data_IF_928159352376
#
_entry.id   IF_928159352376
#
_cell.length_a   1.000
_cell.length_b   1.000
_cell.length_c   1.000
_cell.angle_alpha   90.00
_cell.angle_beta   90.00
_cell.angle_gamma   90.00
#
_symmetry.space_group_name_H-M   'P 1'
#
loop_
_entity.id
_entity.type
_entity.pdbx_description
1 polymer ?
#
# COMPACT_ATOMS: atom_id res chain seq x y z
N UNK A 1 -17.67 -11.49 -14.18
CA UNK A 1 -18.40 -10.53 -14.41
C UNK A 1 -18.65 -11.35 -15.51
N UNK A 2 -20.03 -11.95 -15.68
CA UNK A 2 -20.65 -12.04 -17.15
C UNK A 2 -20.72 -11.13 -17.81
N UNK A 3 -20.33 -11.16 -19.34
CA UNK A 3 -20.27 -9.81 -20.60
C UNK A 3 -21.69 -9.89 -20.67
N UNK A 4 -22.81 -10.55 -20.36
CA UNK A 4 -24.26 -10.18 -20.87
C UNK A 4 -25.19 -9.26 -20.12
N UNK A 5 -25.12 -10.22 -18.97
CA UNK A 5 -25.97 -10.34 -17.82
C UNK A 5 -25.69 -8.89 -16.75
N UNK A 6 -23.93 -8.95 -16.84
CA UNK A 6 -23.35 -8.16 -15.26
C UNK A 6 -23.10 -8.78 -14.30
N UNK A 7 -23.77 -10.01 -14.06
CA UNK A 7 -23.73 -11.05 -13.08
C UNK A 7 -22.33 -11.76 -12.64
N UNK A 8 -21.99 -11.75 -11.14
CA UNK A 8 -21.04 -12.50 -10.65
C UNK A 8 -20.75 -13.85 -11.08
N UNK A 9 -19.46 -14.22 -12.02
CA UNK A 9 -19.45 -15.70 -12.69
C UNK A 9 -18.64 -16.28 -11.50
N UNK A 10 -17.41 -15.38 -10.83
CA UNK A 10 -16.42 -15.89 -9.61
C UNK A 10 -16.72 -14.86 -8.94
N UNK A 11 -16.56 -15.08 -7.41
CA UNK A 11 -16.00 -13.89 -6.61
C UNK A 11 -15.59 -14.73 -5.44
N UNK A 12 -13.89 -13.90 -5.36
CA UNK A 12 -13.42 -14.72 -4.20
C UNK A 12 -12.88 -13.83 -2.72
N UNK A 13 -13.56 -13.69 -1.73
CA UNK A 13 -13.64 -13.12 -0.80
C UNK A 13 -12.58 -13.85 0.47
N UNK A 14 -12.16 -12.69 1.28
CA UNK A 14 -11.06 -13.28 2.33
C UNK A 14 -11.87 -12.54 3.41
N UNK A 15 -12.73 -13.28 4.40
CA UNK A 15 -12.73 -13.14 5.35
C UNK A 15 -12.48 -12.78 6.65
N UNK A 16 -11.90 -12.02 7.16
CA UNK A 16 -11.38 -11.61 8.61
C UNK A 16 -11.58 -11.37 9.91
N UNK A 17 -12.70 -12.33 9.69
CA UNK A 17 -14.10 -12.37 11.74
C UNK A 17 -13.60 -13.42 12.29
N UNK A 18 -11.92 -13.87 11.88
CA UNK A 18 -11.68 -15.10 12.63
C UNK A 18 -10.08 -14.89 12.91
N UNK A 19 -9.58 -15.34 13.78
CA UNK A 19 -8.00 -15.55 14.11
C UNK A 19 -7.11 -15.91 12.99
N UNK A 20 -7.76 -16.92 12.00
CA UNK A 20 -7.37 -17.25 10.34
C UNK A 20 -8.12 -16.44 9.52
N UNK A 21 -7.62 -16.14 8.26
CA UNK A 21 -8.36 -15.50 7.39
C UNK A 21 -9.25 -17.03 6.51
N UNK A 22 -10.65 -16.62 6.62
CA UNK A 22 -11.74 -18.04 5.69
C UNK A 22 -11.16 -17.70 4.23
N UNK A 23 -11.13 -17.67 2.72
CA UNK A 23 -11.23 -17.47 1.77
C UNK A 23 -12.46 -18.15 1.69
N UNK A 24 -13.40 -17.47 1.22
CA UNK A 24 -14.47 -18.17 0.69
C UNK A 24 -14.55 -17.55 -0.89
N UNK A 25 -14.67 -18.74 -1.80
CA UNK A 25 -14.51 -18.87 -3.20
C UNK A 25 -16.50 -18.95 -3.97
N UNK A 26 -17.14 -18.38 -4.22
CA UNK A 26 -18.48 -18.59 -4.66
C UNK A 26 -18.13 -18.59 -6.07
N UNK A 27 -19.00 -20.00 -6.42
CA UNK A 27 -18.50 -19.98 -8.10
C UNK A 27 -20.25 -20.03 -8.23
N UNK A 28 -20.00 -19.01 -9.39
CA UNK A 28 -21.83 -19.18 -10.33
C UNK A 28 -21.88 -19.35 -11.22
N UNK A 29 -20.96 -19.82 -11.87
CA UNK A 29 -20.83 -21.23 -13.11
C UNK A 29 -21.75 -22.13 -12.93
N UNK A 30 -21.65 -22.98 -11.91
CA UNK A 30 -22.75 -23.70 -11.82
C UNK A 30 -23.53 -23.83 -11.29
N UNK A 31 -24.04 -22.67 -10.21
CA UNK A 31 -24.81 -22.32 -9.43
C UNK A 31 -25.29 -20.83 -9.96
N UNK A 32 -25.92 -20.12 -11.00
CA UNK A 32 -26.41 -19.00 -10.87
C UNK A 32 -26.90 -17.95 -10.25
N UNK A 33 -26.48 -17.12 -9.94
CA UNK A 33 -27.14 -15.82 -9.03
C UNK A 33 -28.08 -15.31 -9.66
N UNK A 34 -29.16 -14.54 -9.50
CA UNK A 34 -29.81 -13.69 -9.89
C UNK A 34 -29.50 -12.38 -9.18
N UNK A 35 -28.79 -12.77 -8.04
CA UNK A 35 -28.37 -11.62 -7.82
C UNK A 35 -26.66 -10.98 -7.93
N UNK A 36 -27.17 -9.46 -8.43
CA UNK A 36 -25.75 -8.50 -7.83
C UNK A 36 -24.95 -8.93 -6.44
N UNK A 37 -23.36 -8.49 -6.66
CA UNK A 37 -22.71 -8.41 -5.58
C UNK A 37 -22.39 -6.83 -5.33
N UNK A 38 -22.25 -6.14 -4.73
CA UNK A 38 -21.83 -4.83 -4.39
C UNK A 38 -20.94 -4.17 -5.52
N UNK A 39 -19.87 -4.68 -6.36
CA UNK A 39 -18.86 -4.39 -7.36
C UNK A 39 -19.91 -4.24 -8.77
N UNK A 40 -20.56 -5.48 -9.00
CA UNK A 40 -20.85 -5.39 -9.68
C UNK A 40 -22.69 -4.85 -9.97
N UNK A 41 -22.99 -4.45 -8.87
CA UNK A 41 -23.96 -3.76 -8.62
C UNK A 41 -23.76 -2.21 -9.27
N UNK A 42 -22.57 -1.61 -8.84
CA UNK A 42 -22.18 -0.24 -9.39
C UNK A 42 -22.06 -0.23 -11.37
N UNK A 43 -21.92 -1.35 -11.76
CA UNK A 43 -21.88 -1.50 -12.90
C UNK A 43 -22.89 -1.56 -13.28
N UNK A 44 -23.88 -2.58 -13.18
CA UNK A 44 -25.36 -2.34 -13.73
C UNK A 44 -25.69 -1.13 -13.94
N UNK A 45 -25.64 -0.36 -12.69
CA UNK A 45 -25.82 0.88 -11.64
C UNK A 45 -25.48 2.05 -12.86
N UNK A 46 -24.55 1.87 -14.03
CA UNK A 46 -24.02 2.69 -14.55
C UNK A 46 -24.42 2.23 -16.12
N UNK A 47 -24.73 1.30 -16.75
CA UNK A 47 -25.29 0.45 -17.28
C UNK A 47 -26.63 0.94 -17.61
N UNK A 48 -27.10 1.41 -16.58
CA UNK A 48 -28.55 2.03 -16.68
C UNK A 48 -29.14 3.36 -16.29
N UNK A 49 -27.73 3.88 -16.88
CA UNK A 49 -27.28 5.51 -15.98
C UNK A 49 -27.91 6.12 -14.84
N UNK A 50 -27.72 5.56 -14.00
CA UNK A 50 -28.14 5.49 -12.30
C UNK A 50 -29.18 5.42 -12.15
N UNK A 51 -30.12 4.54 -12.76
CA UNK A 51 -31.27 4.83 -12.30
C UNK A 51 -31.89 3.55 -12.35
N UNK A 52 -32.47 3.07 -11.37
CA UNK A 52 -33.07 1.32 -11.35
C UNK A 52 -32.98 0.77 -9.82
N UNK A 53 -33.94 -0.18 -9.98
CA UNK A 53 -33.77 -1.06 -8.68
C UNK A 53 -33.02 -2.71 -8.54
N UNK A 54 -31.59 -3.01 -7.74
CA UNK A 54 -30.93 -4.15 -8.34
C UNK A 54 -31.36 -4.91 -7.44
N UNK A 55 -31.41 -6.01 -7.35
CA UNK A 55 -31.22 -7.16 -6.06
C UNK A 55 -30.02 -7.44 -5.91
N UNK A 56 -29.49 -7.44 -5.18
CA UNK A 56 -28.06 -8.04 -4.25
C UNK A 56 -27.91 -9.17 -3.42
N UNK A 57 -26.62 -9.71 -3.42
CA UNK A 57 -26.98 -10.41 -2.41
C UNK A 57 -25.31 -10.16 -1.48
N UNK A 58 -25.11 -10.35 -0.62
CA UNK A 58 -24.04 -9.93 0.88
C UNK A 58 -24.76 -10.56 1.79
N UNK A 59 -23.57 -11.36 2.04
CA UNK A 59 -23.18 -12.30 3.37
C UNK A 59 -24.35 -13.40 3.16
N UNK A 60 -24.70 -13.96 2.38
CA UNK A 60 -25.83 -14.84 2.31
C UNK A 60 -27.28 -14.00 2.27
N UNK A 61 -27.53 -13.11 2.30
CA UNK A 61 -28.43 -12.30 2.62
C UNK A 61 -28.72 -11.71 1.10
N UNK A 62 -30.41 -11.30 0.90
CA UNK A 62 -30.73 -10.60 -0.12
C UNK A 62 -31.59 -9.30 -0.06
N UNK A 63 -30.91 -8.51 -0.55
CA UNK A 63 -30.96 -7.22 -0.66
C UNK A 63 -31.27 -6.27 -2.15
N UNK A 64 -32.34 -5.22 -1.78
CA UNK A 64 -32.22 -4.41 -3.28
C UNK A 64 -32.08 -3.11 -2.89
N UNK A 65 -31.08 -2.51 -3.97
CA UNK A 65 -30.95 -1.34 -4.11
C UNK A 65 -31.21 -0.46 -5.19
N UNK A 66 -31.64 0.53 -4.56
CA UNK A 66 -32.82 1.36 -5.74
C UNK A 66 -31.69 2.71 -5.83
N UNK A 67 -31.45 2.89 -7.79
CA UNK A 67 -30.60 4.26 -7.55
C UNK A 67 -31.53 5.07 -8.42
N UNK A 68 -31.59 6.38 -8.14
CA UNK A 68 -32.13 7.64 -8.56
C UNK A 68 -32.11 8.55 -8.87
N UNK A 69 -31.52 8.88 -10.36
CA UNK A 69 -30.78 9.59 -10.88
C UNK A 69 -31.19 11.08 -10.11
N UNK A 70 -30.76 12.10 -9.74
CA UNK A 70 -31.32 13.32 -8.90
C UNK A 70 -31.34 14.23 -10.26
N UNK A 71 -31.95 15.39 -9.87
CA UNK A 71 -32.02 16.56 -10.80
C UNK A 71 -30.72 17.13 -10.77
N UNK A 72 -30.56 17.57 -12.02
CA UNK A 72 -29.17 18.19 -12.58
C UNK A 72 -29.88 20.03 -11.69
N UNK A 73 -30.64 20.72 -11.46
CA UNK A 73 -30.71 21.67 -11.31
C UNK A 73 -30.28 22.16 -9.35
N UNK A 74 -30.08 21.42 -8.82
CA UNK A 74 -29.68 21.77 -7.42
C UNK A 74 -28.14 20.70 -7.27
N UNK A 75 -28.06 19.74 -7.65
CA UNK A 75 -26.68 18.89 -7.26
C UNK A 75 -26.05 18.19 -7.98
N UNK A 76 -26.12 17.94 -9.56
CA UNK A 76 -25.16 17.76 -10.38
C UNK A 76 -24.60 19.20 -11.26
N UNK A 77 -23.49 18.94 -11.49
CA UNK A 77 -22.68 19.74 -11.75
C UNK A 77 -20.76 19.22 -12.50
N UNK A 78 -19.99 19.85 -12.57
CA UNK A 78 -18.32 19.78 -12.64
C UNK A 78 -17.95 19.51 -11.56
N UNK A 79 -17.48 17.98 -11.28
CA UNK A 79 -16.36 17.14 -10.23
C UNK A 79 -15.02 17.45 -10.70
N UNK A 80 -13.93 18.16 -9.99
CA UNK A 80 -13.05 18.24 -10.08
C UNK A 80 -12.40 16.84 -9.35
N UNK A 81 -11.27 16.18 -10.13
CA UNK A 81 -10.14 15.45 -9.24
C UNK A 81 -8.93 15.15 -9.94
N UNK A 82 -8.30 14.25 -9.40
CA UNK A 82 -6.66 14.21 -9.90
C UNK A 82 -6.60 13.53 -11.29
N UNK A 83 -8.26 12.50 -11.38
CA UNK A 83 -8.05 12.31 -13.09
C UNK A 83 -8.53 13.56 -13.98
N UNK A 84 -8.70 14.55 -13.37
CA UNK A 84 -9.21 15.94 -14.46
C UNK A 84 -10.80 15.93 -13.94
N UNK A 85 -11.63 16.92 -14.63
CA UNK A 85 -13.00 17.69 -14.68
C UNK A 85 -13.45 16.67 -15.42
N UNK A 86 -14.83 16.64 -14.53
CA UNK A 86 -15.60 15.74 -15.10
C UNK A 86 -17.70 16.47 -14.79
N UNK A 87 -18.25 16.63 -16.22
CA UNK A 87 -19.50 16.66 -15.98
C UNK A 87 -19.82 15.63 -15.48
N UNK A 88 -21.09 15.57 -13.94
CA UNK A 88 -21.55 14.46 -13.55
C UNK A 88 -22.84 14.44 -13.31
N UNK A 89 -23.92 13.25 -13.07
CA UNK A 89 -24.99 12.92 -12.76
C UNK A 89 -24.94 12.34 -11.34
N UNK A 90 -25.42 13.27 -10.08
CA UNK A 90 -26.12 12.70 -8.86
C UNK A 90 -26.97 11.46 -9.31
N UNK A 91 -26.16 10.22 -8.20
CA UNK A 91 -27.34 9.15 -8.20
C UNK A 91 -27.41 9.18 -6.82
N UNK A 92 -28.97 9.28 -6.32
CA UNK A 92 -29.09 8.72 -4.51
C UNK A 92 -29.16 7.16 -4.37
N UNK A 93 -28.33 6.71 -3.81
CA UNK A 93 -28.45 4.96 -3.53
C UNK A 93 -29.38 5.05 -2.13
N UNK A 94 -30.32 3.85 -2.30
CA UNK A 94 -31.12 3.67 -1.00
C UNK A 94 -31.05 2.02 -1.16
N UNK A 95 -30.78 1.91 0.31
CA UNK A 95 -30.99 0.21 0.40
C UNK A 95 -31.02 -0.30 1.88
N UNK A 96 -31.77 -1.14 2.37
CA UNK A 96 -31.68 -1.48 3.73
C UNK A 96 -30.39 -2.04 4.27
N UNK A 97 -29.74 -2.65 2.88
CA UNK A 97 -28.12 -3.13 3.54
C UNK A 97 -27.61 -1.94 4.16
N UNK A 98 -27.56 -0.80 3.83
CA UNK A 98 -26.85 0.53 3.62
C UNK A 98 -27.20 0.92 5.37
N UNK A 99 -29.04 0.98 5.39
CA UNK A 99 -29.31 1.60 6.93
C UNK A 99 -28.79 0.34 8.20
N UNK A 100 -28.70 -0.97 7.82
CA UNK A 100 -28.37 -1.67 8.71
C UNK A 100 -26.89 -1.19 8.90
N UNK A 101 -26.00 -0.99 8.35
CA UNK A 101 -24.85 -0.71 8.43
C UNK A 101 -24.53 1.10 8.97
N UNK A 102 -25.25 1.52 9.06
CA UNK A 102 -25.50 2.75 9.46
C UNK A 102 -24.76 3.89 7.97
N UNK A 103 -25.07 3.59 7.59
CA UNK A 103 -24.81 4.21 5.54
C UNK A 103 -25.59 5.18 5.35
N UNK A 104 -25.66 6.35 5.19
CA UNK A 104 -26.87 7.22 5.03
C UNK A 104 -26.42 8.09 4.14
N UNK A 105 -27.56 8.48 3.10
CA UNK A 105 -27.62 10.20 2.42
C UNK A 105 -26.09 9.56 0.97
N UNK A 106 -26.25 8.14 0.71
CA UNK A 106 -25.34 7.77 -0.40
C UNK A 106 -25.45 8.27 -1.16
N UNK A 107 -24.33 8.88 -2.13
CA UNK A 107 -24.74 9.33 -3.62
C UNK A 107 -23.22 8.95 -4.15
N UNK A 108 -23.56 8.92 -5.30
CA UNK A 108 -22.49 8.61 -6.34
C UNK A 108 -23.04 9.15 -7.70
N UNK A 109 -21.89 10.08 -8.02
CA UNK A 109 -21.81 11.07 -9.05
C UNK A 109 -21.14 10.41 -10.60
N UNK A 110 -22.17 10.04 -11.21
CA UNK A 110 -21.39 9.07 -12.50
C UNK A 110 -21.23 10.17 -13.96
N UNK A 111 -20.39 10.15 -14.35
CA UNK A 111 -19.54 11.09 -15.85
C UNK A 111 -20.87 11.27 -16.44
N UNK A 112 -21.00 11.97 -17.14
CA UNK A 112 -21.73 12.42 -18.29
C UNK A 112 -21.47 11.89 -19.51
N UNK A 113 -20.39 11.37 -20.02
CA UNK A 113 -20.39 10.66 -21.28
C UNK A 113 -20.59 9.22 -21.21
N UNK A 114 -20.82 8.28 -22.52
CA UNK A 114 -20.68 6.94 -22.80
C UNK A 114 -20.19 6.32 -21.59
N UNK A 115 -19.36 6.09 -20.75
CA UNK A 115 -18.30 5.28 -20.07
C UNK A 115 -19.43 5.56 -18.58
N UNK A 116 -19.96 6.55 -18.20
CA UNK A 116 -20.35 6.80 -17.04
C UNK A 116 -19.41 6.21 -15.84
N UNK A 117 -18.60 6.80 -15.75
CA UNK A 117 -17.41 6.39 -14.72
C UNK A 117 -17.79 7.14 -13.06
N UNK A 118 -17.70 6.37 -12.02
CA UNK A 118 -18.11 6.81 -11.06
C UNK A 118 -16.66 8.08 -10.62
N UNK A 119 -17.49 9.04 -10.24
CA UNK A 119 -16.17 9.85 -10.17
C UNK A 119 -16.31 10.35 -9.22
N UNK A 120 -17.67 10.39 -8.02
CA UNK A 120 -16.99 11.04 -6.74
C UNK A 120 -18.42 10.06 -5.87
N UNK A 121 -17.85 9.21 -4.81
CA UNK A 121 -18.66 8.99 -3.77
C UNK A 121 -18.76 9.90 -2.58
N UNK A 122 -20.46 9.85 -2.36
CA UNK A 122 -20.68 10.16 -0.90
C UNK A 122 -21.26 9.72 0.29
N UNK A 123 -21.37 9.77 1.50
CA UNK A 123 -22.31 8.88 2.15
C UNK A 123 -21.99 9.23 3.93
N UNK A 124 -22.96 9.38 4.76
CA UNK A 124 -22.69 9.71 6.13
C UNK A 124 -22.82 8.30 7.16
N UNK A 125 -21.97 8.37 7.83
CA UNK A 125 -21.95 6.86 9.08
C UNK A 125 -22.14 7.96 10.26
N UNK A 126 -22.93 7.39 11.40
CA UNK A 126 -22.57 7.66 12.88
C UNK A 126 -20.71 8.51 13.19
N UNK A 127 -20.00 8.29 12.56
CA UNK A 127 -18.54 8.59 12.94
C UNK A 127 -18.66 10.01 11.97
N UNK A 128 -19.48 10.36 10.65
CA UNK A 128 -19.32 11.55 10.19
C UNK A 128 -19.21 11.50 8.14
N UNK A 129 -18.81 12.27 7.88
CA UNK A 129 -19.30 12.53 6.35
C UNK A 129 -18.24 11.47 5.51
N UNK A 130 -18.48 11.06 5.08
CA UNK A 130 -17.30 10.24 4.24
C UNK A 130 -17.46 10.84 2.51
N UNK A 131 -16.05 10.75 2.13
CA UNK A 131 -15.96 11.70 0.34
C UNK A 131 -15.11 10.43 -0.47
N UNK A 132 -14.95 10.11 -1.39
CA UNK A 132 -14.30 9.39 -2.20
C UNK A 132 -14.27 10.20 -4.00
N UNK A 133 -13.14 10.08 -4.02
CA UNK A 133 -12.85 11.08 -5.09
C UNK A 133 -11.78 9.86 -6.34
N UNK A 134 -12.56 10.06 -7.47
CA UNK A 134 -11.50 9.84 -8.50
C UNK A 134 -10.24 9.76 -8.62
N UNK A 135 -9.25 9.09 -8.07
CA UNK A 135 -7.82 9.61 -8.57
C UNK A 135 -6.88 9.34 -9.80
N UNK A 136 -7.60 8.34 -10.78
CA UNK A 136 -6.93 8.18 -11.99
C UNK A 136 -8.10 7.32 -12.76
N UNK A 137 -7.92 7.36 -14.14
CA UNK A 137 -8.99 6.24 -14.43
C UNK A 137 -7.63 6.17 -16.42
N UNK A 138 -8.06 4.79 -16.54
CA UNK A 138 -7.33 3.82 -17.22
C UNK A 138 -8.85 3.30 -18.54
N UNK A 139 -9.05 4.14 -19.59
CA UNK A 139 -9.77 3.12 -20.10
C UNK A 139 -9.15 2.35 -21.73
N UNK A 140 -8.84 1.18 -20.91
CA UNK A 140 -8.03 -0.17 -22.70
C UNK A 140 -8.56 0.21 -23.53
N UNK A 141 -8.30 0.45 -24.51
CA UNK A 141 -9.11 0.01 -25.74
C UNK A 141 -8.87 -1.29 -25.95
N UNK A 142 -10.37 -2.37 -25.93
CA UNK A 142 -10.34 -4.13 -26.50
C UNK A 142 -9.09 -3.96 -27.49
N UNK A 143 -8.41 -4.95 -27.60
CA UNK A 143 -7.47 -5.48 -28.76
C UNK A 143 -8.42 -5.83 -30.19
N UNK A 144 -8.45 -4.43 -31.09
CA UNK A 144 -8.77 -4.76 -32.18
C UNK A 144 -8.29 -5.70 -32.65
N UNK A 145 -9.68 -6.97 -32.73
CA UNK A 145 -9.59 -8.32 -33.74
C UNK A 145 -9.57 -7.69 -35.24
N UNK A 146 -8.62 -8.02 -35.73
CA UNK A 146 -8.49 -7.05 -37.21
C UNK A 146 -9.18 -7.88 -38.24
N UNK A 147 -10.01 -8.62 -37.99
CA UNK A 147 -11.10 -9.06 -38.88
C UNK A 147 -12.23 -8.39 -39.61
N UNK A 148 -11.83 -7.52 -39.94
CA UNK A 148 -13.39 -6.84 -40.67
C UNK A 148 -13.19 -6.15 -42.01
N UNK A 149 -12.66 -6.81 -42.64
CA UNK A 149 -12.25 -6.01 -43.98
C UNK A 149 -12.77 -7.04 -44.85
N UNK A 150 -14.11 -7.14 -45.59
CA UNK A 150 -14.45 -7.34 -47.26
C UNK A 150 -15.34 -7.83 -46.87
N UNK A 151 -16.98 -7.38 -47.19
CA UNK A 151 -18.26 -7.43 -47.66
C UNK A 151 -17.98 -7.50 -49.19
N UNK A 152 -18.10 -8.80 -50.20
CA UNK A 152 -19.31 -8.89 -50.83
C UNK A 152 -19.14 -10.65 -51.20
N UNK A 153 -19.79 -11.09 -51.00
CA UNK A 153 -20.61 -12.95 -51.99
C UNK A 153 -21.14 -13.48 -51.11
N UNK A 154 -22.71 -13.84 -51.37
CA UNK A 154 -22.76 -15.17 -50.85
C UNK A 154 -22.32 -16.54 -51.00
N UNK A 155 -21.72 -17.11 -50.71
CA UNK A 155 -21.07 -18.43 -50.54
C UNK A 155 -21.90 -19.54 -49.48
N UNK A 156 -21.66 -20.33 -50.24
CA UNK A 156 -22.73 -21.81 -49.19
C UNK A 156 -22.30 -22.18 -48.17
N UNK A 157 -23.11 -22.53 -47.15
CA UNK A 157 -22.44 -22.92 -45.36
C UNK A 157 -22.21 -23.87 -45.73
N UNK A 158 -20.65 -23.87 -45.51
CA UNK A 158 -19.39 -25.05 -45.09
C UNK A 158 -19.69 -25.07 -43.41
N UNK A 159 -19.74 -26.39 -43.19
CA UNK A 159 -20.19 -27.17 -41.77
C UNK A 159 -18.76 -26.39 -41.21
N UNK A 160 -18.96 -25.75 -39.67
CA UNK A 160 -18.00 -25.37 -39.03
C UNK A 160 -17.03 -26.13 -38.32
N UNK A 161 -15.87 -25.61 -38.79
CA UNK A 161 -14.25 -26.24 -38.83
C UNK A 161 -14.55 -26.62 -37.43
N UNK A 162 -13.85 -27.46 -36.76
CA UNK A 162 -13.44 -27.35 -35.11
C UNK A 162 -12.77 -26.06 -34.64
N UNK A 163 -12.98 -25.09 -33.80
CA UNK A 163 -11.91 -23.94 -33.17
C UNK A 163 -10.73 -25.16 -33.00
N UNK A 164 -9.55 -24.56 -33.36
CA UNK A 164 -8.00 -25.61 -32.72
C UNK A 164 -8.33 -24.77 -31.43
N UNK A 165 -8.21 -25.91 -30.16
CA UNK A 165 -8.03 -25.66 -29.39
C UNK A 165 -6.33 -24.59 -29.12
N UNK A 166 -6.89 -23.82 -27.56
CA UNK A 166 -5.78 -22.74 -28.30
C UNK A 166 -4.16 -23.12 -27.51
N UNK A 167 -3.29 -22.72 -28.29
CA UNK A 167 -1.77 -23.53 -27.96
C UNK A 167 -1.64 -23.22 -26.31
N UNK A 168 -1.26 -23.88 -25.68
CA UNK A 168 -0.96 -23.30 -24.10
C UNK A 168 0.10 -22.39 -24.47
N UNK A 169 -0.10 -20.99 -23.95
CA UNK A 169 0.82 -19.88 -23.63
C UNK A 169 2.34 -20.55 -23.12
N UNK A 170 3.32 -20.47 -23.97
CA UNK A 170 4.95 -20.55 -23.06
C UNK A 170 4.80 -19.85 -21.59
N UNK A 171 4.58 -20.60 -20.74
CA UNK A 171 5.11 -20.17 -19.02
C UNK A 171 6.42 -19.62 -19.28
N UNK A 172 6.95 -18.27 -18.99
CA UNK A 172 8.15 -17.62 -19.02
C UNK A 172 9.05 -18.59 -18.08
N UNK A 173 10.18 -18.96 -18.68
CA UNK A 173 11.60 -19.63 -18.70
C UNK A 173 11.54 -18.71 -16.96
N UNK A 174 11.66 -18.93 -15.56
CA UNK A 174 12.36 -18.11 -14.63
C UNK A 174 13.43 -17.81 -14.73
N UNK A 175 14.00 -16.44 -15.17
CA UNK A 175 15.27 -15.72 -14.97
C UNK A 175 16.15 -17.11 -13.87
N UNK A 176 17.43 -17.08 -14.34
CA UNK A 176 18.09 -17.61 -12.84
C UNK A 176 17.96 -16.33 -11.93
N UNK A 177 18.38 -16.40 -10.85
CA UNK A 177 19.05 -15.94 -10.02
C UNK A 177 20.70 -15.49 -9.80
N UNK A 178 21.35 -14.22 -9.68
CA UNK A 178 22.35 -14.24 -10.05
C UNK A 178 22.46 -13.31 -8.47
N UNK A 179 23.64 -13.73 -7.99
CA UNK A 179 24.39 -13.36 -6.60
C UNK A 179 24.69 -11.83 -6.81
N UNK A 180 24.06 -11.04 -5.96
CA UNK A 180 24.48 -9.44 -5.92
C UNK A 180 24.11 -8.73 -6.85
N UNK A 181 22.92 -8.96 -7.76
CA UNK A 181 22.06 -8.16 -8.77
C UNK A 181 21.84 -6.89 -8.55
N UNK A 182 22.59 -6.11 -9.06
CA UNK A 182 21.94 -4.66 -8.92
C UNK A 182 20.56 -4.35 -8.69
N UNK A 183 20.65 -3.66 -7.33
CA UNK A 183 19.34 -2.94 -6.89
C UNK A 183 18.40 -2.32 -8.43
N UNK A 184 17.22 -2.29 -8.56
CA UNK A 184 16.57 -1.01 -9.31
C UNK A 184 16.93 0.35 -9.32
N UNK A 185 17.06 0.87 -10.18
CA UNK A 185 16.84 2.45 -9.72
C UNK A 185 16.35 3.12 -8.91
N UNK A 186 15.44 2.94 -9.37
CA UNK A 186 13.98 2.97 -8.12
C UNK A 186 14.22 3.33 -6.64
N UNK A 187 15.25 2.27 -6.41
CA UNK A 187 15.71 1.62 -4.56
C UNK A 187 16.66 3.00 -4.60
N UNK A 188 16.92 4.35 -4.04
CA UNK A 188 17.87 5.15 -3.67
C UNK A 188 18.85 5.17 -2.79
N UNK A 189 19.17 3.39 -3.13
CA UNK A 189 20.53 2.94 -2.83
C UNK A 189 21.13 2.01 -3.08
N UNK A 190 22.43 1.68 -2.55
CA UNK A 190 22.93 0.59 -3.47
C UNK A 190 23.41 -0.39 -2.64
N UNK A 191 23.68 -1.80 -2.67
CA UNK A 191 24.32 -2.83 -2.50
C UNK A 191 25.71 -2.44 -1.62
N UNK A 192 26.23 -3.13 -0.27
CA UNK A 192 27.28 -2.41 0.18
C UNK A 192 27.05 -1.16 0.37
N UNK A 193 26.41 -0.21 0.70
CA UNK A 193 26.23 0.82 1.43
C UNK A 193 26.27 0.87 2.95
N UNK A 194 26.72 1.48 3.50
CA UNK A 194 26.89 1.67 5.10
C UNK A 194 26.64 3.14 5.29
N UNK A 195 26.27 3.21 6.39
CA UNK A 195 25.56 4.91 7.12
C UNK A 195 26.12 4.34 8.75
N UNK A 196 27.10 5.33 8.91
CA UNK A 196 26.87 5.43 10.43
C UNK A 196 26.84 6.82 11.04
N UNK A 197 25.98 6.09 12.28
CA UNK A 197 25.24 7.40 13.08
C UNK A 197 25.61 7.62 14.65
N UNK A 198 25.99 9.03 14.82
CA UNK A 198 26.13 8.97 16.40
C UNK A 198 25.04 9.39 16.56
N UNK A 199 24.67 8.69 18.50
CA UNK A 199 23.49 8.54 19.04
C UNK A 199 23.96 9.61 20.09
N UNK A 200 22.90 10.50 20.04
CA UNK A 200 22.82 11.43 21.25
C UNK A 200 20.96 11.16 22.08
N UNK A 201 21.22 11.73 23.30
CA UNK A 201 20.52 11.80 24.51
C UNK A 201 20.49 12.95 24.94
N UNK A 202 19.59 13.90 25.09
CA UNK A 202 19.58 15.36 24.97
C UNK A 202 20.87 15.92 24.34
N UNK A 203 21.83 16.48 25.04
CA UNK A 203 23.28 16.66 24.99
C UNK A 203 24.40 15.68 24.80
N UNK A 204 24.13 14.61 25.42
CA UNK A 204 24.91 13.78 25.94
C UNK A 204 24.83 12.74 24.73
N UNK A 205 26.39 12.21 24.12
CA UNK A 205 26.91 11.27 23.12
C UNK A 205 26.42 10.00 24.51
N UNK A 206 25.56 9.05 23.73
CA UNK A 206 25.65 7.45 24.13
C UNK A 206 25.81 6.51 23.33
N UNK A 207 26.34 6.84 22.16
CA UNK A 207 26.96 5.56 21.07
C UNK A 207 27.01 5.78 19.66
N UNK A 208 27.35 4.85 19.11
CA UNK A 208 27.47 4.77 17.50
C UNK A 208 26.97 3.72 17.23
N UNK A 209 25.54 3.73 15.97
CA UNK A 209 25.05 2.66 15.37
C UNK A 209 25.54 2.99 13.56
N UNK A 210 25.24 1.71 13.46
CA UNK A 210 25.89 1.56 11.84
C UNK A 210 24.47 0.70 11.34
N UNK A 211 23.79 1.72 9.97
CA UNK A 211 23.05 0.85 9.12
C UNK A 211 23.85 0.00 7.65
N UNK A 212 23.03 -0.58 6.92
CA UNK A 212 23.87 -1.53 6.17
C UNK A 212 23.08 -1.93 5.34
N UNK A 213 23.07 -1.92 3.89
CA UNK A 213 22.89 -3.04 2.62
C UNK A 213 23.73 -3.58 2.23
N UNK A 214 23.60 -5.05 2.68
CA UNK A 214 24.95 -5.38 2.80
C UNK A 214 25.07 -6.59 1.55
N UNK A 215 24.18 -7.24 1.11
CA UNK A 215 24.33 -8.63 0.65
C UNK A 215 22.69 -8.54 -0.26
N UNK A 216 22.11 -9.00 -1.73
CA UNK A 216 21.80 -9.74 -2.02
C UNK A 216 21.76 -11.30 -2.78
N UNK A 217 21.25 -12.29 -1.96
CA UNK A 217 21.23 -13.75 -1.91
C UNK A 217 20.28 -14.24 -2.25
N UNK A 218 19.77 -15.94 -2.30
CA UNK A 218 18.90 -16.41 -2.58
C UNK A 218 19.08 -16.98 -1.07
N UNK A 219 17.88 -16.69 -0.14
CA UNK A 219 17.75 -16.84 1.00
C UNK A 219 16.11 -17.74 1.01
N UNK A 220 16.19 -18.61 1.81
CA UNK A 220 14.66 -19.46 1.66
C UNK A 220 13.79 -19.79 0.39
N UNK A 221 14.64 -20.05 -0.52
CA UNK A 221 14.33 -19.77 -1.97
C UNK A 221 13.70 -19.15 -2.98
N UNK A 222 14.18 -17.45 -1.61
CA UNK A 222 13.46 -16.50 -2.13
C UNK A 222 14.76 -15.14 -2.82
N UNK A 223 14.70 -14.42 -3.33
CA UNK A 223 15.96 -13.36 -3.70
C UNK A 223 15.77 -12.20 -2.33
N UNK A 224 16.54 -12.41 -2.41
CA UNK A 224 16.74 -11.59 -0.53
C UNK A 224 17.56 -10.73 -0.64
N UNK A 225 17.57 -9.33 -0.06
CA UNK A 225 18.25 -8.31 0.51
C UNK A 225 18.35 -8.51 1.74
N UNK A 226 19.66 -8.29 2.28
CA UNK A 226 20.35 -8.23 3.31
C UNK A 226 20.35 -6.43 4.36
N UNK A 227 19.53 -5.87 4.70
CA UNK A 227 19.75 -4.95 5.53
C UNK A 227 19.67 -4.98 7.47
N UNK A 228 20.80 -4.43 7.34
CA UNK A 228 21.55 -4.55 9.21
C UNK A 228 21.15 -3.54 9.75
N UNK A 229 20.62 -2.98 10.81
CA UNK A 229 21.35 -1.72 12.17
C UNK A 229 22.17 -2.73 13.08
N UNK A 230 23.43 -2.18 13.67
CA UNK A 230 24.30 -2.74 14.45
C UNK A 230 25.03 -1.41 15.00
N UNK A 231 25.25 -1.81 16.63
CA UNK A 231 25.54 -1.19 17.68
C UNK A 231 27.15 -0.91 17.57
N UNK A 232 27.92 0.10 17.34
CA UNK A 232 29.52 0.13 16.89
C UNK A 232 30.14 0.33 18.36
N UNK A 233 29.45 1.26 19.22
CA UNK A 233 29.86 1.64 19.66
C UNK A 233 29.10 2.48 21.24
N UNK A 234 29.47 1.89 22.52
CA UNK A 234 29.08 2.32 23.77
C UNK A 234 29.69 3.50 24.12
N UNK A 235 28.83 4.55 24.92
CA UNK A 235 29.64 5.93 25.74
C UNK A 235 28.60 5.37 27.13
N UNK A 236 29.31 5.88 27.95
CA UNK A 236 28.83 6.45 29.53
C UNK A 236 27.59 6.78 29.38
N UNK A 237 26.77 6.48 30.63
CA UNK A 237 25.09 7.03 30.44
C UNK A 237 24.44 6.47 29.40
N UNK A 238 25.11 5.45 28.44
CA UNK A 238 24.25 4.59 27.75
C UNK A 238 23.27 3.57 28.57
N UNK A 239 22.14 4.01 28.97
CA UNK A 239 20.92 2.80 28.95
C UNK A 239 19.35 2.04 28.08
N UNK A 240 20.11 2.72 26.71
CA UNK A 240 19.08 1.86 25.81
C UNK A 240 19.16 0.61 25.41
N UNK A 241 20.47 0.45 24.60
CA UNK A 241 21.07 -0.34 24.10
C UNK A 241 22.45 -0.98 24.19
N UNK A 242 22.70 -2.22 24.33
CA UNK A 242 24.07 -2.96 24.23
C UNK A 242 24.90 -3.26 23.56
N UNK A 243 26.03 -3.42 23.35
CA UNK A 243 27.40 -3.37 22.39
C UNK A 243 27.27 -4.44 21.35
N UNK A 244 26.06 -5.77 21.45
CA UNK A 244 25.99 -6.69 20.83
C UNK A 244 24.48 -6.10 20.35
N UNK A 245 23.78 -5.25 20.45
CA UNK A 245 22.43 -5.13 19.85
C UNK A 245 22.38 -4.77 18.38
N UNK A 246 21.49 -5.52 17.79
CA UNK A 246 21.64 -5.87 16.35
C UNK A 246 19.86 -5.53 15.47
N UNK A 247 19.71 -5.09 14.23
CA UNK A 247 18.53 -5.80 13.95
C UNK A 247 18.92 -6.15 12.72
N UNK A 248 18.02 -7.50 12.21
CA UNK A 248 18.87 -7.89 10.82
C UNK A 248 16.98 -8.10 9.96
N UNK A 249 16.90 -7.95 9.10
CA UNK A 249 16.01 -7.80 8.42
C UNK A 249 16.35 -8.71 6.77
N UNK A 250 15.53 -9.91 6.04
CA UNK A 250 15.92 -10.01 4.92
C UNK A 250 14.21 -9.31 4.12
N UNK A 251 14.43 -8.85 3.07
CA UNK A 251 13.59 -8.08 2.59
C UNK A 251 13.71 -8.60 0.86
N UNK A 252 12.56 -8.92 0.12
CA UNK A 252 12.39 -8.67 -1.18
C UNK A 252 13.33 -7.39 -1.75
N UNK A 253 13.78 -7.35 -2.64
CA UNK A 253 14.75 -6.29 -2.98
C UNK A 253 14.44 -5.52 -4.19
N UNK A 254 12.65 -5.73 -4.87
CA UNK A 254 12.52 -4.50 -5.26
C UNK A 254 10.91 -4.22 -4.80
N UNK A 255 10.69 -4.64 -3.68
CA UNK A 255 9.40 -4.10 -3.27
C UNK A 255 9.87 -3.39 -1.70
N UNK A 256 11.09 -3.98 -1.03
CA UNK A 256 11.26 -4.14 0.53
C UNK A 256 10.87 -4.29 1.20
N UNK A 257 9.33 -5.41 1.01
CA UNK A 257 8.34 -5.93 2.17
C UNK A 257 9.51 -7.26 2.79
N UNK A 258 9.78 -7.03 3.99
CA UNK A 258 10.21 -8.41 4.73
C UNK A 258 9.55 -9.93 4.18
N UNK A 259 10.82 -9.90 4.54
CA UNK A 259 10.65 -11.92 4.52
C UNK A 259 10.56 -12.22 5.71
N UNK A 260 12.13 -12.01 6.82
CA UNK A 260 12.11 -12.44 7.83
C UNK A 260 12.94 -10.98 8.46
N UNK A 261 12.65 -11.27 10.24
CA UNK A 261 13.86 -10.28 10.58
C UNK A 261 14.24 -10.86 12.41
N UNK A 262 15.06 -10.22 12.65
CA UNK A 262 15.63 -10.62 13.41
C UNK A 262 16.38 -9.36 14.85
N UNK A 263 15.82 -9.59 15.69
CA UNK A 263 16.12 -8.45 16.78
C UNK A 263 16.77 -8.84 18.12
N UNK A 264 18.03 -8.68 18.80
CA UNK A 264 18.71 -8.89 19.30
C UNK A 264 18.74 -7.45 19.92
N UNK A 265 18.07 -6.98 21.04
CA UNK A 265 18.32 -6.06 21.56
C UNK A 265 18.70 -6.35 23.19
N UNK A 266 18.87 -5.42 24.41
CA UNK A 266 19.23 -5.67 25.36
C UNK A 266 19.09 -4.47 26.20
N UNK A 267 19.54 -4.42 27.44
CA UNK A 267 18.95 -2.92 28.74
C UNK A 267 17.25 -2.39 28.29
N UNK A 268 17.00 -1.48 27.98
CA UNK A 268 16.26 -0.76 27.67
C UNK A 268 15.78 -1.17 26.96
N UNK A 269 15.86 -1.61 26.02
CA UNK A 269 15.01 -2.28 24.52
C UNK A 269 14.59 -3.59 24.54
N UNK A 270 15.10 -4.67 25.61
CA UNK A 270 15.26 -6.21 25.44
C UNK A 270 13.83 -6.66 25.56
N UNK A 271 12.83 -5.87 25.69
CA UNK A 271 11.27 -6.27 25.60
C UNK A 271 10.91 -6.58 24.15
N UNK A 272 12.01 -5.42 23.09
CA UNK A 272 11.36 -5.82 21.39
C UNK A 272 12.55 -6.76 21.16
N UNK A 273 13.36 -7.50 21.47
CA UNK A 273 13.62 -9.11 20.62
C UNK A 273 13.15 -9.76 20.44
N UNK A 274 12.87 -9.88 19.22
CA UNK A 274 12.46 -11.11 18.56
C UNK A 274 12.64 -11.31 17.26
N UNK A 275 12.35 -12.94 16.85
CA UNK A 275 12.35 -13.11 15.28
C UNK A 275 11.18 -13.12 14.95
N UNK A 276 10.91 -13.17 13.40
CA UNK A 276 9.79 -12.69 12.59
C UNK A 276 10.36 -13.57 11.59
N UNK A 277 9.38 -14.21 11.27
CA UNK A 277 8.93 -14.56 9.54
C UNK A 277 7.79 -14.05 8.89
N UNK A 278 7.66 -13.90 8.07
CA UNK A 278 6.44 -12.64 7.05
C UNK A 278 6.20 -13.64 5.94
N UNK A 279 5.13 -13.91 5.61
CA UNK A 279 4.77 -14.71 4.67
C UNK A 279 3.88 -13.26 3.40
N UNK A 280 4.87 -13.00 2.44
CA UNK A 280 4.49 -12.17 1.78
C UNK A 280 3.23 -12.33 0.97
N UNK A 281 2.16 -13.59 0.79
CA UNK A 281 1.62 -13.59 0.02
C UNK A 281 0.49 -13.54 0.60
N UNK A 282 0.16 -13.65 2.31
CA UNK A 282 -0.96 -13.64 2.85
C UNK A 282 -0.81 -12.83 3.35
N UNK A 283 0.39 -12.07 4.43
CA UNK A 283 0.26 -10.87 5.02
C UNK A 283 0.23 -11.37 6.55
N UNK A 284 0.68 -12.86 6.88
CA UNK A 284 0.97 -13.31 7.88
C UNK A 284 2.24 -13.11 8.28
N UNK A 285 2.66 -12.56 9.78
CA UNK A 285 3.43 -12.31 10.32
C UNK A 285 3.89 -13.42 11.73
N UNK A 286 4.11 -14.14 11.83
CA UNK A 286 4.88 -15.31 12.91
C UNK A 286 5.84 -14.37 14.07
N UNK A 287 5.65 -14.62 15.24
CA UNK A 287 6.73 -13.83 15.92
C UNK A 287 6.66 -14.52 17.31
N UNK A 288 8.27 -15.36 17.57
CA UNK A 288 7.91 -15.99 19.06
C UNK A 288 6.85 -17.13 19.05
N UNK A 289 5.94 -17.12 20.00
CA UNK A 289 5.06 -18.38 19.55
C UNK A 289 3.57 -17.72 19.31
N UNK A 290 3.22 -16.50 18.96
CA UNK A 290 2.50 -15.75 18.22
C UNK A 290 2.51 -15.68 16.74
N UNK A 291 0.94 -15.39 16.42
CA UNK A 291 1.01 -15.26 15.06
C UNK A 291 -0.19 -13.58 14.91
N UNK A 292 0.06 -12.89 13.94
CA UNK A 292 -0.51 -11.67 13.72
C UNK A 292 -0.92 -11.12 11.72
N UNK A 293 -2.39 -11.04 11.76
CA UNK A 293 -2.73 -10.83 10.17
C UNK A 293 -1.94 -9.54 10.22
N UNK A 294 -1.46 -9.25 9.13
CA UNK A 294 -1.11 -8.14 8.36
C UNK A 294 -1.20 -7.60 7.08
N UNK A 295 -1.59 -6.51 6.59
CA UNK A 295 -1.17 -5.84 4.83
C UNK A 295 -0.19 -6.33 4.20
N UNK A 296 -0.26 -7.11 2.83
CA UNK A 296 0.73 -7.06 2.43
C UNK A 296 1.53 -6.15 1.74
N UNK A 297 3.18 -6.26 2.24
CA UNK A 297 3.73 -5.24 1.95
C UNK A 297 3.93 -4.35 3.54
N UNK A 298 3.75 -4.84 4.46
CA UNK A 298 3.80 -4.35 6.11
C UNK A 298 5.42 -4.29 6.03
N UNK A 299 6.22 -3.43 6.51
CA UNK A 299 7.29 -3.22 7.11
C UNK A 299 7.92 -3.25 8.35
N UNK A 300 9.41 -3.61 8.40
CA UNK A 300 9.84 -3.84 9.90
C UNK A 300 10.51 -2.15 9.78
N UNK A 301 10.86 -1.42 10.83
CA UNK A 301 11.50 0.00 11.19
C UNK A 301 12.61 0.40 10.42
N UNK A 302 13.73 -0.97 10.02
CA UNK A 302 14.81 -1.16 9.48
C UNK A 302 14.57 -1.34 7.91
N UNK A 303 13.42 -1.94 7.25
CA UNK A 303 12.79 -1.64 6.05
C UNK A 303 12.13 -0.74 5.57
N UNK A 304 11.78 0.12 6.39
CA UNK A 304 10.85 1.22 6.19
C UNK A 304 11.66 2.30 6.31
N UNK A 305 13.04 2.39 7.47
CA UNK A 305 14.11 3.39 6.83
C UNK A 305 14.38 3.05 5.71
N UNK A 306 15.22 2.40 5.04
CA UNK A 306 15.19 2.36 3.47
C UNK A 306 14.28 2.54 2.43
N UNK A 307 13.02 2.04 2.72
CA UNK A 307 11.76 1.83 2.00
C UNK A 307 11.54 3.54 1.57
N UNK A 308 11.95 4.35 2.89
CA UNK A 308 11.27 5.85 2.83
C UNK A 308 12.16 6.60 1.64
N UNK A 309 12.94 6.12 1.36
CA UNK A 309 14.08 6.91 0.48
C UNK A 309 13.51 6.76 -1.15
N UNK A 310 12.84 6.00 -1.15
CA UNK A 310 11.93 5.74 -2.63
C UNK A 310 10.89 6.20 -2.56
N UNK A 311 9.91 6.80 -1.32
CA UNK A 311 8.66 7.06 -1.66
C UNK A 311 8.35 8.28 -2.21
N UNK A 312 7.49 8.89 -3.00
CA UNK A 312 7.14 9.98 -3.47
C UNK A 312 6.29 10.97 -2.31
N UNK A 313 7.62 11.68 -1.54
CA UNK A 313 7.23 12.32 -0.51
C UNK A 313 7.21 13.76 -0.68
N UNK A 314 6.27 14.37 -1.27
CA UNK A 314 6.03 15.54 -1.65
C UNK A 314 4.81 16.59 -0.17
N UNK A 315 5.51 17.61 -0.02
CA UNK A 315 5.04 18.04 0.87
C UNK A 315 3.45 18.51 0.75
N UNK A 316 2.56 18.41 1.54
CA UNK A 316 1.37 19.25 1.20
C UNK A 316 0.83 20.90 1.26
N UNK A 317 0.47 20.98 0.38
CA UNK A 317 0.35 22.42 0.21
C UNK A 317 -0.33 23.15 1.57
N UNK A 318 -1.55 22.27 2.07
CA UNK A 318 -1.49 23.10 3.12
C UNK A 318 -1.58 22.33 4.68
N UNK A 319 -1.25 22.58 5.67
CA UNK A 319 -0.87 22.01 6.67
C UNK A 319 -2.27 21.11 7.38
N UNK A 320 -3.95 21.98 7.06
CA UNK A 320 -5.02 21.48 7.75
C UNK A 320 -5.57 20.83 6.77
N UNK A 321 -5.13 20.11 5.94
CA UNK A 321 -5.47 18.66 4.86
C UNK A 321 -4.73 18.64 4.17
N UNK A 322 -3.69 17.70 5.14
CA UNK A 322 -2.33 16.84 4.12
C UNK A 322 -2.72 15.48 3.51
N UNK A 323 -2.76 16.21 1.67
CA UNK A 323 -3.62 15.09 0.93
C UNK A 323 -2.63 14.45 0.55
N UNK A 324 -1.16 14.48 0.74
CA UNK A 324 0.17 13.74 0.53
C UNK A 324 0.35 12.99 1.50
N UNK A 325 -0.06 12.97 2.85
CA UNK A 325 0.05 11.74 3.71
C UNK A 325 0.59 10.48 3.15
N UNK A 326 1.61 10.10 3.44
CA UNK A 326 2.04 8.60 3.22
C UNK A 326 1.69 7.53 3.86
N UNK A 327 0.74 6.52 3.71
CA UNK A 327 0.45 5.88 4.92
C UNK A 327 0.96 4.34 4.78
N UNK A 328 2.14 3.50 5.43
CA UNK A 328 2.80 2.61 5.57
C UNK A 328 2.58 1.84 6.38
N UNK A 329 1.87 0.76 6.13
CA UNK A 329 2.19 -0.44 7.83
C UNK A 329 3.06 -1.10 8.08
N UNK A 330 3.38 -1.32 9.82
CA UNK A 330 4.63 -1.12 10.15
C UNK A 330 4.47 -2.37 11.52
N UNK A 331 5.02 -3.61 11.26
CA UNK A 331 4.96 -4.37 12.07
C UNK A 331 5.95 -4.14 13.82
N UNK A 332 5.40 -3.72 14.91
CA UNK A 332 5.86 -3.58 15.99
C UNK A 332 5.30 -4.15 16.96
N UNK A 333 6.86 -4.84 17.81
CA UNK A 333 6.26 -5.50 19.11
C UNK A 333 4.97 -6.95 18.49
N UNK A 334 3.88 -6.87 18.53
CA UNK A 334 2.98 -8.05 18.16
C UNK A 334 2.07 -7.80 17.23
N UNK A 335 2.07 -6.65 17.15
CA UNK A 335 0.58 -6.25 15.50
C UNK A 335 1.37 -5.38 14.74
N UNK A 336 0.57 -5.30 13.46
CA UNK A 336 0.83 -4.32 12.53
C UNK A 336 0.09 -3.09 13.08
N UNK A 337 0.95 -1.71 12.48
CA UNK A 337 0.29 -0.18 12.83
C UNK A 337 0.03 0.53 11.74
N UNK A 338 -0.48 1.55 11.64
CA UNK A 338 -0.07 2.25 10.01
C UNK A 338 0.72 3.70 10.77
N UNK A 339 1.64 3.64 10.00
CA UNK A 339 2.69 5.25 10.25
C UNK A 339 2.38 5.70 8.94
N UNK A 340 2.31 7.08 9.82
CA UNK A 340 1.70 8.12 8.98
C UNK A 340 2.88 9.17 8.40
N UNK A 341 3.47 8.83 7.74
CA UNK A 341 4.92 9.92 7.19
C UNK A 341 4.07 11.15 6.23
N UNK A 342 4.15 12.48 7.17
CA UNK A 342 3.90 13.48 6.74
C UNK A 342 5.33 14.27 5.86
N UNK A 343 5.50 14.43 5.19
CA UNK A 343 6.67 15.51 4.17
C UNK A 343 6.32 16.79 4.64
N UNK A 344 7.34 17.41 5.19
CA UNK A 344 7.31 18.76 5.35
C UNK A 344 7.83 19.73 3.91
N UNK A 345 7.53 21.15 3.86
CA UNK A 345 9.05 21.36 2.76
C UNK A 345 10.04 21.40 3.03
N UNK A 346 10.75 21.54 2.36
CA UNK A 346 12.36 21.34 2.27
C UNK A 346 12.45 22.63 3.50
N UNK A 347 13.84 22.19 4.23
CA UNK A 347 14.69 23.26 5.04
C UNK A 347 15.97 22.77 5.17
N UNK A 348 16.98 23.80 5.75
CA UNK A 348 18.40 23.25 6.63
C UNK A 348 17.94 22.80 8.03
N UNK A 349 18.74 21.43 7.72
CA UNK A 349 19.50 21.20 9.48
C UNK A 349 21.08 21.36 9.90
N UNK A 350 21.16 22.12 11.03
CA UNK A 350 22.64 22.00 11.16
C UNK A 350 23.19 20.72 11.81
N UNK A 351 24.35 20.33 11.31
CA UNK A 351 24.81 19.36 11.30
C UNK A 351 26.48 19.76 11.33
N UNK A 352 27.32 19.68 12.65
CA UNK A 352 28.37 19.86 12.62
C UNK A 352 29.00 20.96 12.49
N UNK A 353 27.82 22.16 12.74
CA UNK A 353 27.93 23.78 12.50
C UNK A 353 27.63 24.08 11.49
N UNK A 354 27.09 23.41 10.43
CA UNK A 354 27.13 23.41 8.53
C UNK A 354 25.21 23.09 8.58
N UNK A 355 24.74 24.13 7.60
CA UNK A 355 23.49 23.80 7.23
C UNK A 355 23.42 23.27 6.11
N UNK A 356 23.04 21.81 6.21
CA UNK A 356 22.76 21.01 4.89
C UNK A 356 21.38 20.79 4.90
N UNK A 357 20.82 21.04 3.30
CA UNK A 357 19.32 21.47 2.80
C UNK A 357 18.80 19.43 3.03
N UNK A 358 17.66 19.75 3.76
CA UNK A 358 16.91 18.78 3.82
C UNK A 358 15.65 18.40 4.14
N UNK A 359 14.50 17.45 3.69
CA UNK A 359 13.34 17.01 3.35
C UNK A 359 12.86 16.76 5.59
N UNK A 360 12.65 17.44 6.31
CA UNK A 360 11.77 16.81 7.43
C UNK A 360 10.51 15.69 7.12
N UNK A 361 10.39 14.62 7.68
CA UNK A 361 9.15 13.56 7.90
C UNK A 361 8.89 13.78 8.86
N UNK A 362 7.79 13.89 9.00
CA UNK A 362 7.19 13.51 10.49
C UNK A 362 6.56 12.24 10.41
N UNK A 363 6.59 11.58 11.58
CA UNK A 363 5.52 10.09 11.61
C UNK A 363 4.63 10.02 12.79
N UNK A 364 3.90 9.98 12.57
CA UNK A 364 2.69 9.89 13.62
C UNK A 364 1.99 8.24 13.54
N UNK A 365 1.95 7.72 14.34
CA UNK A 365 1.53 6.03 14.58
C UNK A 365 0.00 5.59 15.13
N UNK A 366 -0.78 6.95 15.58
CA UNK A 366 -1.66 6.33 16.24
C UNK A 366 -1.82 5.74 18.06
N UNK A 367 -0.54 5.20 17.99
CA UNK A 367 -0.55 4.96 19.61
C UNK A 367 -0.09 5.86 20.27
N UNK A 368 -0.40 5.96 21.49
CA UNK A 368 -0.15 7.35 22.39
C UNK A 368 1.55 6.70 23.16
N UNK A 369 1.89 5.98 23.12
CA UNK A 369 3.22 5.88 23.29
C UNK A 369 4.41 6.39 22.45
N UNK A 370 3.97 5.59 20.93
CA UNK A 370 4.86 6.04 20.05
C UNK A 370 5.12 7.31 19.45
N UNK A 371 3.13 7.98 20.20
CA UNK A 371 3.56 9.28 19.25
C UNK A 371 3.74 10.08 20.62
N UNK A 372 3.97 9.60 21.72
CA UNK A 372 4.68 10.54 22.79
C UNK A 372 6.42 11.17 22.13
N UNK A 373 6.65 10.00 21.42
CA UNK A 373 8.40 10.10 20.66
C UNK A 373 8.49 11.22 20.00
N UNK A 374 7.24 11.86 18.68
CA UNK A 374 7.77 12.46 18.73
C UNK A 374 8.13 12.27 17.22
N UNK A 375 8.18 10.70 16.80
CA UNK A 375 9.06 10.33 15.73
C UNK A 375 9.18 11.42 14.30
N UNK A 376 10.66 11.30 13.94
CA UNK A 376 10.97 12.20 13.19
C UNK A 376 12.05 11.92 12.21
N UNK A 377 12.15 11.82 10.95
CA UNK A 377 13.34 11.85 9.94
C UNK A 377 13.43 12.89 9.16
N UNK A 378 14.81 13.13 8.83
CA UNK A 378 15.40 14.31 7.92
C UNK A 378 16.30 13.41 6.33
N UNK A 379 15.67 13.85 5.40
CA UNK A 379 16.14 13.19 4.50
C UNK A 379 17.17 14.09 3.70
N UNK A 380 18.13 13.53 3.39
CA UNK A 380 18.96 14.66 2.05
C UNK A 380 17.34 15.42 0.67
N UNK A 381 17.82 16.09 0.57
CA UNK A 381 17.60 16.41 -1.29
C UNK A 381 18.14 16.12 -2.35
N UNK A 382 19.01 15.11 -2.04
CA UNK A 382 19.63 14.31 -3.60
C UNK A 382 18.99 13.37 -3.71
N UNK A 383 19.40 12.96 -4.88
CA UNK A 383 18.84 11.33 -5.52
C UNK A 383 18.78 10.56 -4.50
N UNK A 384 19.77 10.50 -4.14
CA UNK A 384 20.53 9.29 -2.59
C UNK A 384 18.92 9.04 -1.45
N UNK A 385 18.50 10.75 -1.17
CA UNK A 385 17.59 11.09 0.14
C UNK A 385 18.24 10.34 1.02
N UNK A 386 19.24 9.70 1.42
CA UNK A 386 19.76 9.39 2.60
C UNK A 386 19.42 9.87 4.19
N UNK A 387 19.07 9.46 4.80
CA UNK A 387 18.66 9.84 6.12
C UNK A 387 19.95 10.17 6.88
N UNK A 388 19.67 11.78 7.33
CA UNK A 388 20.51 12.72 7.96
C UNK A 388 20.65 12.39 9.74
N UNK A 389 19.39 12.53 9.97
CA UNK A 389 18.89 12.30 11.20
C UNK A 389 17.88 11.96 11.74
N UNK A 390 17.96 11.06 12.72
CA UNK A 390 16.43 10.56 13.30
C UNK A 390 16.40 10.99 14.29
N UNK A 391 15.27 11.41 15.20
CA UNK A 391 14.64 11.93 16.19
C UNK A 391 13.79 10.92 16.81
N UNK A 392 13.58 10.41 18.09
CA UNK A 392 12.86 9.82 19.24
C UNK A 392 12.71 10.16 20.34
N UNK A 393 11.46 10.83 20.81
CA UNK A 393 12.01 11.63 22.28
C UNK A 393 13.00 12.46 22.59
N UNK A 394 13.84 11.84 23.54
CA UNK A 394 14.97 12.88 24.16
C UNK A 394 16.21 12.30 22.99
N UNK A 395 15.82 11.10 22.51
CA UNK A 395 16.99 10.25 21.72
C UNK A 395 16.87 11.45 20.14
N UNK A 396 18.51 11.33 19.56
CA UNK A 396 18.75 11.73 18.20
C UNK A 396 19.87 10.76 17.56
N UNK A 397 19.56 10.66 16.49
CA UNK A 397 20.71 9.70 15.80
C UNK A 397 21.25 10.47 14.58
N UNK A 398 22.59 11.09 14.52
CA UNK A 398 23.31 12.16 13.26
C UNK A 398 24.12 10.94 12.41
N UNK A 399 23.88 11.67 11.37
CA UNK A 399 24.44 10.79 10.25
C UNK A 399 26.28 11.24 10.37
N UNK A 400 27.18 10.80 10.63
CA UNK A 400 28.45 11.00 10.83
C UNK A 400 29.77 10.61 9.69
N UNK A 401 28.93 9.55 8.54
CA UNK A 401 29.86 8.98 7.54
C UNK A 401 28.53 8.09 6.69
N UNK A 402 29.13 8.23 5.21
CA UNK A 402 28.05 7.43 4.46
C UNK A 402 29.19 6.90 3.63
N UNK A 403 28.95 5.36 2.82
CA UNK A 403 30.09 4.69 2.62
C UNK A 403 29.32 3.30 1.54
N UNK A 404 30.05 3.38 0.84
CA UNK A 404 29.88 2.27 -0.62
C UNK A 404 31.13 1.25 -0.32
N UNK A 405 30.74 -0.04 -0.06
CA UNK A 405 31.99 -0.95 0.12
C UNK A 405 31.12 -2.19 -0.85
N UNK A 406 32.14 -2.50 -1.69
CA UNK A 406 31.61 -3.28 -2.55
C UNK A 406 31.42 -4.19 -2.29
N UNK A 407 30.40 -5.52 -2.36
CA UNK A 407 30.08 -6.79 -1.83
C UNK A 407 30.92 -7.84 -2.56
#
# INVERSE_FOLDING_TARGET
IDPTSGLPVLINRTIKSTAVPKEVVSNFLTTPTTNFELLSLIFKAREAGGNGSFPFSENGENYVATFAAGRLDKLGGKVRTDAGEFDTTPTIIQSTYLDLFGIKNFRLDLSNDQFRIPVRMRFDTGKGSFTVLLASVRVDEPPVSMDSALVTQPQPTSQPTPRPAPTPRPVPTPTPFIDNQPLLREVKFVIGETLDYRVMQGSQAIGTIRLAAKERKQAENADSLLLSATVLQILPGNRAFGAADSLITRVNPDTLAPQSAEFRLSQGLAALSQRLSVNGSTGAIAFGAGTADAPVGTHTILSLIYAMRSFHLQASKTNSAPVNDTRVAVFWRDRPYIFVLRPAPPDSITMEGKPIPAQLVAITTGVPELDALQLKVWLSLDDSRIPLRFVAGTYQADLTSASIIAP
#
